data_IF_316073749699
#
_entry.id   IF_316073749699
#
_cell.length_a   1.000
_cell.length_b   1.000
_cell.length_c   1.000
_cell.angle_alpha   90.00
_cell.angle_beta   90.00
_cell.angle_gamma   90.00
#
_symmetry.space_group_name_H-M   'P 1'
#
loop_
_entity.id
_entity.type
_entity.pdbx_description
1 polymer ?
#
# COMPACT_ATOMS: atom_id res chain seq x y z
N UNK A 1 -11.92 -0.52 -14.48
CA UNK A 1 -11.10 1.36 -13.67
C UNK A 1 -10.19 0.83 -13.04
N UNK A 2 -8.65 1.62 -13.81
CA UNK A 2 -7.30 1.12 -13.42
C UNK A 2 -7.46 1.27 -11.73
N UNK A 3 -6.03 0.89 -11.31
CA UNK A 3 -5.54 0.89 -9.49
C UNK A 3 -4.49 1.83 -9.30
N UNK A 4 -4.86 3.06 -8.84
CA UNK A 4 -3.93 4.19 -8.97
C UNK A 4 -3.63 4.23 -7.35
N UNK A 5 -2.24 4.56 -7.03
CA UNK A 5 -1.70 4.91 -5.97
C UNK A 5 -1.35 6.41 -6.17
N UNK A 6 -1.53 7.34 -5.08
CA UNK A 6 -0.89 8.71 -4.75
C UNK A 6 -0.50 8.79 -3.38
N UNK A 7 0.53 9.25 -3.21
CA UNK A 7 0.95 9.56 -2.18
C UNK A 7 0.42 10.63 -1.29
N UNK A 8 0.09 11.85 -2.01
CA UNK A 8 -0.74 12.96 -1.75
C UNK A 8 -1.81 12.61 -0.77
N UNK A 9 -2.70 11.48 -1.37
CA UNK A 9 -4.26 11.13 -1.32
C UNK A 9 -3.95 10.71 -0.13
N UNK A 10 -2.65 9.60 -0.33
CA UNK A 10 -2.76 8.55 1.18
C UNK A 10 -2.36 9.40 2.56
N UNK A 11 -1.49 10.50 2.31
CA UNK A 11 -1.32 11.03 3.04
C UNK A 11 -2.33 11.67 3.89
N UNK A 12 -3.34 12.47 2.86
CA UNK A 12 -4.29 13.23 3.26
C UNK A 12 -5.66 12.01 3.92
N UNK A 13 -5.89 10.45 3.51
CA UNK A 13 -6.62 9.74 4.27
C UNK A 13 -5.70 9.65 5.68
N UNK A 14 -4.74 9.08 5.75
CA UNK A 14 -3.79 9.03 6.73
C UNK A 14 -4.25 9.90 8.10
N UNK A 15 -3.89 10.91 7.86
CA UNK A 15 -4.15 12.54 8.20
C UNK A 15 -5.77 12.66 9.14
N UNK A 16 -6.48 12.38 8.05
CA UNK A 16 -7.57 12.22 8.65
C UNK A 16 -8.57 11.23 9.22
N UNK A 17 -8.16 10.08 8.95
CA UNK A 17 -8.09 9.06 9.68
C UNK A 17 -7.93 9.10 11.51
N UNK A 18 -6.00 9.53 11.36
CA UNK A 18 -5.83 9.86 12.57
C UNK A 18 -6.76 10.71 13.66
N UNK A 19 -6.97 12.05 13.04
CA UNK A 19 -8.15 12.74 13.43
C UNK A 19 -9.09 12.02 14.33
N UNK A 20 -9.86 11.22 12.96
CA UNK A 20 -11.32 10.97 13.30
C UNK A 20 -11.33 10.13 14.34
N UNK A 21 -9.69 9.02 13.93
CA UNK A 21 -10.06 8.19 15.21
C UNK A 21 -9.77 8.64 17.17
N UNK A 22 -8.95 9.68 17.24
CA UNK A 22 -9.19 10.42 18.14
C UNK A 22 -9.85 11.44 18.44
N UNK A 23 -11.01 11.68 18.00
CA UNK A 23 -12.65 12.38 18.14
C UNK A 23 -13.36 11.38 18.64
N UNK A 24 -13.31 9.83 17.76
CA UNK A 24 -13.81 8.69 18.00
C UNK A 24 -13.58 8.02 19.72
N UNK A 25 -12.32 8.29 20.10
CA UNK A 25 -12.04 7.88 20.80
C UNK A 25 -12.82 8.61 22.41
N UNK A 26 -12.66 10.16 22.09
CA UNK A 26 -12.91 10.82 23.02
C UNK A 26 -14.54 10.90 22.90
N UNK A 27 -15.14 10.34 22.25
CA UNK A 27 -16.84 10.44 22.00
C UNK A 27 -17.44 8.85 22.35
N UNK A 28 -16.39 7.66 22.23
CA UNK A 28 -16.86 6.76 23.23
C UNK A 28 -16.26 6.79 24.57
N UNK A 29 -15.08 7.20 24.55
CA UNK A 29 -15.16 7.30 26.38
C UNK A 29 -15.98 7.93 27.40
N UNK A 30 -16.71 8.98 26.68
CA UNK A 30 -17.44 10.12 27.33
C UNK A 30 -18.65 9.12 27.42
N UNK A 31 -19.20 8.41 26.54
CA UNK A 31 -20.63 7.83 26.19
C UNK A 31 -20.12 6.75 27.66
N UNK A 32 -19.13 6.09 27.40
CA UNK A 32 -18.89 4.58 28.34
C UNK A 32 -19.11 5.17 29.69
N UNK A 33 -18.40 6.19 30.36
CA UNK A 33 -18.26 7.27 31.54
C UNK A 33 -19.81 7.78 32.05
N UNK A 34 -20.41 7.73 31.16
CA UNK A 34 -21.99 8.65 30.77
C UNK A 34 -22.52 7.35 31.27
N UNK A 35 -22.19 6.23 30.86
CA UNK A 35 -23.47 4.57 30.56
C UNK A 35 -22.87 4.16 32.47
N UNK A 36 -21.32 3.87 32.66
CA UNK A 36 -21.12 3.77 34.08
C UNK A 36 -21.74 4.13 35.09
N UNK A 37 -21.50 5.91 35.02
CA UNK A 37 -22.38 7.04 35.80
C UNK A 37 -23.83 6.68 36.34
N UNK A 38 -24.66 6.33 35.13
CA UNK A 38 -26.36 6.13 35.37
C UNK A 38 -26.48 4.68 35.69
N UNK A 39 -25.48 3.69 35.27
CA UNK A 39 -25.91 2.71 36.21
C UNK A 39 -25.59 2.26 37.43
N UNK A 40 -24.20 3.20 37.90
CA UNK A 40 -23.98 2.96 39.71
C UNK A 40 -25.30 3.95 40.16
N UNK A 41 -26.12 5.31 39.37
CA UNK A 41 -26.83 6.00 40.27
C UNK A 41 -28.53 5.01 40.03
N UNK A 42 -28.02 4.24 39.42
CA UNK A 42 -29.71 3.41 39.25
C UNK A 42 -29.43 1.87 40.62
N UNK A 43 -28.20 1.33 40.90
CA UNK A 43 -27.51 0.45 41.75
C UNK A 43 -27.79 1.27 43.10
N UNK A 44 -27.46 2.38 43.21
CA UNK A 44 -27.58 3.10 44.49
C UNK A 44 -29.23 3.45 44.78
N UNK A 45 -29.43 3.08 44.32
CA UNK A 45 -30.90 3.82 44.94
C UNK A 45 -31.37 4.70 44.78
N UNK A 46 -30.81 5.86 43.86
CA UNK A 46 -31.12 7.21 43.95
C UNK A 46 -32.11 7.56 42.59
N UNK A 47 -31.96 6.69 42.31
CA UNK A 47 -33.69 6.52 40.82
C UNK A 47 -33.70 5.38 40.80
N UNK A 48 -35.33 5.39 41.51
CA UNK A 48 -35.85 4.28 40.94
C UNK A 48 -37.46 4.67 40.79
N UNK A 49 -38.32 3.48 40.12
CA UNK A 49 -39.43 3.63 39.35
C UNK A 49 -39.31 2.94 38.19
N UNK A 50 -40.51 2.74 37.37
CA UNK A 50 -40.53 1.62 35.97
C UNK A 50 -39.72 2.63 35.22
N UNK A 51 -39.86 3.80 35.20
CA UNK A 51 -39.26 4.42 33.97
C UNK A 51 -37.43 4.21 33.92
N UNK A 52 -36.52 4.14 35.40
CA UNK A 52 -35.32 3.85 35.65
C UNK A 52 -35.29 2.38 35.40
N UNK A 53 -36.50 1.41 35.62
CA UNK A 53 -35.80 -0.24 35.79
C UNK A 53 -35.96 -0.17 34.15
N UNK A 54 -36.85 0.12 33.17
CA UNK A 54 -37.08 0.06 31.94
C UNK A 54 -35.92 0.80 31.18
N UNK A 55 -35.12 2.00 31.65
CA UNK A 55 -34.16 2.48 31.08
C UNK A 55 -32.47 1.74 31.15
N UNK A 56 -32.80 1.18 32.66
CA UNK A 56 -31.79 0.29 32.82
C UNK A 56 -31.98 -1.08 31.76
N UNK A 57 -32.87 -1.55 31.86
CA UNK A 57 -32.94 -2.33 30.70
C UNK A 57 -32.38 -2.22 29.42
N UNK A 58 -32.95 -0.97 28.78
CA UNK A 58 -31.97 -0.93 27.47
C UNK A 58 -30.81 -0.34 27.38
N UNK A 59 -30.25 0.25 28.36
CA UNK A 59 -28.67 0.87 28.99
C UNK A 59 -27.76 -0.38 28.62
N UNK A 60 -27.97 -1.51 29.82
CA UNK A 60 -27.19 -2.30 30.11
C UNK A 60 -27.50 -3.43 28.59
N UNK A 61 -28.45 -4.01 28.13
CA UNK A 61 -28.95 -5.39 27.27
C UNK A 61 -28.16 -4.39 25.74
N UNK A 62 -28.59 -3.14 25.38
CA UNK A 62 -28.54 -2.54 23.75
C UNK A 62 -27.88 -1.66 23.85
N UNK A 63 -27.37 -0.85 24.71
CA UNK A 63 -26.44 0.53 24.36
C UNK A 63 -25.61 0.48 25.02
N UNK A 64 -24.82 -0.05 26.13
CA UNK A 64 -23.96 -0.09 27.03
C UNK A 64 -22.95 -1.42 25.72
N UNK A 65 -23.07 -2.41 25.87
CA UNK A 65 -22.92 -3.58 24.60
C UNK A 65 -22.26 -2.80 23.21
N UNK A 66 -23.93 -1.90 22.83
CA UNK A 66 -22.93 -1.63 21.26
C UNK A 66 -22.16 -0.24 21.74
N UNK A 67 -21.79 0.77 22.75
CA UNK A 67 -20.69 0.97 22.52
C UNK A 67 -19.20 0.28 22.72
N UNK A 68 -18.60 -0.58 23.63
CA UNK A 68 -18.10 -1.33 23.81
C UNK A 68 -17.70 -2.15 22.60
N UNK A 69 -18.38 -2.74 21.12
CA UNK A 69 -18.57 -2.76 20.10
C UNK A 69 -17.67 -1.92 19.06
N UNK A 70 -18.13 -0.64 19.18
CA UNK A 70 -17.82 0.34 18.61
C UNK A 70 -16.00 0.63 19.11
N UNK A 71 -15.70 0.68 20.83
CA UNK A 71 -14.78 1.05 20.98
C UNK A 71 -13.19 -0.14 20.08
N UNK A 72 -13.97 -1.51 20.47
CA UNK A 72 -13.13 -2.55 19.43
C UNK A 72 -12.75 -2.36 18.33
N UNK A 73 -13.91 -1.41 17.58
CA UNK A 73 -13.70 -1.10 16.25
C UNK A 73 -12.99 -0.20 15.45
N UNK A 74 -13.15 1.04 16.95
CA UNK A 74 -12.22 2.04 16.60
C UNK A 74 -10.72 1.38 16.93
N UNK A 75 -10.31 0.59 17.85
CA UNK A 75 -9.05 -0.10 18.27
C UNK A 75 -8.32 -0.53 16.82
N UNK A 76 -9.54 -1.64 16.55
CA UNK A 76 -9.08 -2.35 15.31
C UNK A 76 -8.39 -1.08 13.86
N UNK A 77 -9.47 -0.29 13.87
CA UNK A 77 -9.23 0.97 12.97
C UNK A 77 -7.57 1.24 13.44
N UNK A 78 -7.03 1.57 14.44
CA UNK A 78 -5.79 2.25 15.08
C UNK A 78 -4.97 1.35 14.22
N UNK A 79 -5.23 0.16 14.64
CA UNK A 79 -4.48 -1.33 14.53
C UNK A 79 -3.97 -1.00 13.12
N UNK A 80 -4.94 -0.97 12.32
CA UNK A 80 -5.21 -0.87 10.73
C UNK A 80 -4.41 -0.10 10.01
N UNK A 81 -4.86 1.30 10.36
CA UNK A 81 -4.37 2.44 10.01
C UNK A 81 -2.64 2.68 10.11
N UNK A 82 -1.83 1.76 11.66
CA UNK A 82 -0.83 1.48 11.41
C UNK A 82 -0.63 0.80 10.50
N UNK A 83 -0.94 -0.14 10.06
CA UNK A 83 -0.43 -1.25 8.99
C UNK A 83 -0.57 -0.70 7.51
N UNK A 84 -1.36 0.26 7.51
CA UNK A 84 -1.39 1.10 5.69
C UNK A 84 -0.55 2.16 6.01
N UNK A 85 -0.37 2.55 7.17
CA UNK A 85 0.98 4.03 7.40
C UNK A 85 2.40 3.17 7.04
N UNK A 86 2.32 2.03 7.33
CA UNK A 86 3.74 0.76 7.00
C UNK A 86 3.48 1.07 6.13
N UNK A 87 3.08 0.55 4.92
CA UNK A 87 2.89 0.21 3.45
C UNK A 87 2.89 1.49 2.19
N UNK A 88 2.44 2.54 3.28
CA UNK A 88 2.76 3.99 2.20
C UNK A 88 3.81 3.89 2.25
N UNK A 89 4.60 4.05 3.76
CA UNK A 89 5.90 4.24 3.59
C UNK A 89 7.23 3.89 3.03
N UNK A 90 6.80 2.65 2.45
CA UNK A 90 7.95 2.11 1.28
C UNK A 90 7.60 2.33 -0.06
N UNK A 91 5.99 2.93 -0.43
CA UNK A 91 5.58 3.15 -1.46
C UNK A 91 5.63 4.79 -2.11
N UNK A 92 5.61 5.56 -0.94
CA UNK A 92 5.13 7.39 -1.29
C UNK A 92 6.31 7.57 -1.72
N UNK A 93 7.50 7.11 -1.86
CA UNK A 93 8.83 7.62 -2.66
C UNK A 93 8.65 7.75 -3.95
N UNK A 94 7.28 6.84 -4.76
CA UNK A 94 7.09 6.77 -6.30
C UNK A 94 6.30 7.89 -6.25
N UNK A 95 5.72 8.67 -5.53
CA UNK A 95 4.17 9.55 -6.04
C UNK A 95 3.06 9.09 -6.41
N UNK A 96 2.84 9.20 -7.66
CA UNK A 96 1.74 8.39 -8.11
C UNK A 96 1.96 7.42 -9.07
N UNK A 97 1.56 6.49 -9.30
CA UNK A 97 1.83 5.32 -9.88
C UNK A 97 0.16 4.83 -10.07
N UNK A 98 -0.14 4.50 -11.89
CA UNK A 98 -0.94 4.30 -12.33
C UNK A 98 -0.58 3.13 -12.96
N UNK A 99 -1.05 1.62 -12.04
CA UNK A 99 -0.96 0.15 -12.80
C UNK A 99 -0.82 0.24 -14.31
N UNK A 100 -2.27 0.65 -14.96
CA UNK A 100 -2.04 0.48 -16.59
C UNK A 100 -1.20 0.98 -17.26
N UNK A 101 -1.58 2.60 -16.84
CA UNK A 101 0.61 3.12 -17.52
C UNK A 101 1.47 2.76 -16.99
N UNK A 102 1.77 2.21 -16.29
CA UNK A 102 3.47 1.29 -15.88
C UNK A 102 3.46 -0.17 -16.36
N UNK A 103 2.05 -0.48 -16.71
CA UNK A 103 2.17 -1.88 -17.54
C UNK A 103 2.42 -1.81 -18.86
N UNK A 104 1.58 -0.49 -19.97
CA UNK A 104 2.16 -0.20 -20.86
C UNK A 104 3.56 0.66 -21.05
N UNK A 105 3.98 0.98 -19.92
CA UNK A 105 5.36 1.52 -20.41
C UNK A 105 5.97 0.62 -19.71
N UNK A 106 5.99 -0.09 -19.51
CA UNK A 106 7.35 -1.67 -19.34
C UNK A 106 6.99 -2.31 -20.64
N UNK A 107 6.27 -2.73 -21.81
CA UNK A 107 5.68 -3.60 -22.48
C UNK A 107 6.37 -2.59 -23.54
N UNK A 108 6.45 -1.33 -23.58
CA UNK A 108 6.90 -0.37 -24.50
C UNK A 108 8.54 -0.53 -24.65
N UNK A 109 9.18 -0.02 -23.47
CA UNK A 109 10.28 -0.62 -23.29
C UNK A 109 10.65 -1.81 -23.51
N UNK A 110 10.14 -3.31 -23.34
CA UNK A 110 10.76 -4.27 -23.50
C UNK A 110 10.77 -4.28 -25.21
N UNK A 111 9.96 -3.92 -25.62
CA UNK A 111 10.09 -3.75 -27.20
C UNK A 111 10.98 -3.49 -27.69
N UNK A 112 11.40 -1.99 -27.25
CA UNK A 112 12.95 -1.36 -27.56
C UNK A 112 14.04 -2.20 -27.47
N UNK A 113 14.00 -2.67 -26.06
CA UNK A 113 15.12 -3.26 -26.08
C UNK A 113 15.22 -4.99 -26.58
N UNK A 114 14.28 -5.41 -27.22
CA UNK A 114 14.54 -6.47 -28.43
C UNK A 114 14.94 -5.96 -29.85
N UNK A 115 14.60 -3.96 -30.42
CA UNK A 115 14.75 -4.11 -31.09
C UNK A 115 16.62 -3.85 -31.03
N UNK A 116 16.90 -2.94 -29.97
CA UNK A 116 17.89 -2.39 -29.84
C UNK A 116 18.97 -4.05 -29.75
N UNK A 117 18.71 -4.99 -28.97
CA UNK A 117 19.18 -6.12 -29.01
C UNK A 117 19.54 -7.02 -30.70
N UNK A 118 18.56 -6.91 -31.33
CA UNK A 118 18.43 -7.19 -32.81
C UNK A 118 19.48 -6.35 -33.60
N UNK A 119 19.61 -5.03 -33.22
CA UNK A 119 20.80 -4.16 -33.76
C UNK A 119 22.27 -4.72 -33.39
N UNK A 120 22.13 -4.67 -32.15
CA UNK A 120 23.67 -5.30 -31.93
C UNK A 120 23.86 -6.62 -32.66
N UNK A 121 23.25 -7.37 -32.19
CA UNK A 121 23.52 -8.97 -33.52
C UNK A 121 23.40 -8.81 -34.58
N UNK A 122 23.17 -8.14 -35.24
CA UNK A 122 23.55 -7.69 -36.50
C UNK A 122 24.61 -6.85 -37.03
N UNK A 123 25.11 -6.09 -35.86
CA UNK A 123 26.43 -4.98 -36.31
C UNK A 123 27.16 -6.25 -35.81
N UNK A 124 27.54 -6.97 -34.85
CA UNK A 124 28.58 -7.92 -34.33
C UNK A 124 28.61 -8.84 -35.62
N UNK A 125 27.51 -9.75 -36.33
CA UNK A 125 27.46 -10.62 -37.36
C UNK A 125 27.86 -9.78 -38.34
N UNK A 126 28.06 -8.20 -38.93
CA UNK A 126 28.64 -7.40 -40.19
C UNK A 126 30.06 -7.80 -39.46
N UNK A 127 30.45 -7.29 -37.96
CA UNK A 127 31.69 -7.08 -37.91
C UNK A 127 32.88 -8.30 -38.00
N UNK A 128 32.59 -9.24 -37.59
CA UNK A 128 33.05 -10.60 -37.97
C UNK A 128 33.25 -11.04 -39.65
N UNK A 129 31.69 -10.68 -40.04
CA UNK A 129 32.19 -11.31 -41.59
C UNK A 129 32.84 -10.03 -42.05
N UNK A 130 33.03 -9.10 -41.77
CA UNK A 130 34.16 -8.18 -42.50
C UNK A 130 35.56 -7.99 -41.80
N UNK A 131 35.54 -8.79 -40.91
CA UNK A 131 36.81 -8.76 -40.13
C UNK A 131 37.96 -9.41 -41.08
N UNK A 132 37.16 -10.36 -41.69
CA UNK A 132 37.85 -11.05 -42.77
C UNK A 132 38.54 -10.96 -44.24
N UNK A 133 38.02 -9.53 -44.19
CA UNK A 133 38.17 -9.02 -45.53
C UNK A 133 38.47 -7.93 -45.21
N UNK A 134 39.59 -7.19 -45.30
CA UNK A 134 40.29 -5.87 -44.66
C UNK A 134 39.24 -5.14 -45.99
N UNK A 135 39.28 -3.73 -45.62
CA UNK A 135 39.27 -2.45 -46.16
C UNK A 135 37.74 -1.71 -45.75
N UNK A 136 37.47 -0.92 -44.48
CA UNK A 136 36.15 -0.13 -44.36
C UNK A 136 36.08 0.47 -43.28
N UNK A 137 35.00 1.24 -43.28
CA UNK A 137 35.22 2.44 -42.14
C UNK A 137 34.45 2.10 -40.99
N UNK A 138 35.19 2.08 -40.08
CA UNK A 138 35.17 1.19 -38.67
C UNK A 138 34.77 2.06 -37.70
N UNK A 139 35.30 3.10 -37.87
CA UNK A 139 35.00 3.98 -36.44
C UNK A 139 33.44 4.05 -36.49
N UNK A 140 32.87 4.66 -37.46
CA UNK A 140 31.16 4.89 -37.53
C UNK A 140 30.70 3.45 -37.13
N UNK A 141 31.07 2.30 -36.90
CA UNK A 141 30.17 1.33 -36.66
C UNK A 141 30.98 0.60 -35.06
N UNK A 142 31.94 1.19 -34.59
CA UNK A 142 32.05 1.10 -33.48
C UNK A 142 31.20 2.28 -32.40
N UNK A 143 31.53 2.95 -33.16
CA UNK A 143 30.72 4.37 -32.31
C UNK A 143 29.65 4.02 -32.29
N UNK A 144 28.94 3.36 -33.28
CA UNK A 144 27.05 3.39 -33.17
C UNK A 144 26.97 1.93 -32.53
N UNK A 145 27.66 0.73 -32.21
CA UNK A 145 27.86 -0.01 -31.41
C UNK A 145 27.78 0.19 -30.10
N UNK A 146 28.62 0.96 -29.75
CA UNK A 146 28.86 1.74 -28.74
C UNK A 146 27.83 2.07 -28.07
N UNK A 147 27.38 3.00 -29.00
CA UNK A 147 25.78 4.25 -28.51
C UNK A 147 24.20 2.70 -28.15
N UNK A 148 24.18 1.73 -28.89
CA UNK A 148 23.68 0.95 -28.97
C UNK A 148 23.47 0.32 -27.83
N UNK A 149 24.80 -0.27 -26.87
CA UNK A 149 24.59 -0.50 -26.00
C UNK A 149 24.33 0.12 -24.72
N UNK A 150 24.80 1.48 -24.71
CA UNK A 150 24.25 2.25 -24.00
C UNK A 150 22.84 2.34 -23.96
N UNK A 151 22.37 2.23 -25.10
CA UNK A 151 21.16 2.88 -25.12
C UNK A 151 19.98 1.43 -24.28
N UNK A 152 20.73 -0.02 -24.53
CA UNK A 152 20.46 -1.16 -24.28
C UNK A 152 20.34 -1.01 -22.59
N UNK A 153 21.69 -0.70 -21.89
CA UNK A 153 21.69 -0.30 -20.47
C UNK A 153 20.58 0.35 -19.94
N UNK A 154 20.70 1.95 -20.39
CA UNK A 154 19.35 2.36 -19.97
C UNK A 154 18.25 2.28 -20.09
N UNK A 155 18.09 1.14 -21.23
CA UNK A 155 16.08 1.04 -21.23
C UNK A 155 16.18 -0.23 -20.11
N UNK A 156 17.41 -1.33 -20.00
CA UNK A 156 16.77 -2.12 -19.22
C UNK A 156 17.42 -1.74 -17.67
N UNK A 157 17.99 -0.59 -17.18
CA UNK A 157 17.64 0.04 -16.10
C UNK A 157 15.92 0.40 -15.81
N UNK A 158 15.73 1.02 -17.07
CA UNK A 158 14.38 1.95 -16.92
C UNK A 158 13.50 0.76 -16.97
N UNK A 159 13.17 -0.43 -17.46
CA UNK A 159 12.51 -1.38 -17.39
C UNK A 159 12.49 -2.11 -15.96
N UNK A 160 13.47 -2.09 -15.57
CA UNK A 160 13.40 -2.36 -14.12
C UNK A 160 12.89 -1.61 -12.97
N UNK A 161 13.02 -0.37 -13.26
CA UNK A 161 12.13 0.80 -12.44
C UNK A 161 10.78 0.87 -12.26
N UNK A 162 10.00 0.47 -13.68
CA UNK A 162 9.14 0.18 -13.83
C UNK A 162 8.50 -0.90 -13.37
N UNK A 163 9.39 -1.95 -13.23
CA UNK A 163 8.48 -3.66 -12.98
C UNK A 163 8.73 -3.30 -11.18
N UNK A 164 10.11 -2.45 -10.59
CA UNK A 164 9.88 -2.58 -9.39
C UNK A 164 8.30 -1.66 -8.81
N UNK A 165 8.07 -0.41 -9.47
CA UNK A 165 6.49 0.19 -8.92
C UNK A 165 5.57 -0.51 -8.88
N UNK A 166 5.32 -1.60 -10.12
CA UNK A 166 4.19 -2.22 -9.94
C UNK A 166 4.36 -3.18 -8.85
N UNK A 167 5.25 -3.93 -8.84
CA UNK A 167 5.91 -4.57 -7.45
C UNK A 167 5.16 -4.12 -6.14
N UNK A 168 5.91 -2.64 -6.15
CA UNK A 168 5.61 -2.24 -4.80
C UNK A 168 4.35 -1.84 -4.63
N UNK A 169 3.59 -1.68 -5.92
CA UNK A 169 2.19 -1.08 -5.94
C UNK A 169 1.03 -2.40 -5.80
N UNK A 170 1.74 -3.51 -6.35
CA UNK A 170 0.57 -5.01 -6.20
C UNK A 170 1.40 -5.09 -4.55
N UNK A 171 2.31 -4.81 -3.78
CA UNK A 171 2.13 -5.48 -2.84
C UNK A 171 1.74 -4.26 -1.39
N UNK A 172 1.47 -3.23 -1.79
CA UNK A 172 0.68 -1.90 -1.06
C UNK A 172 -0.94 -2.69 -1.21
N UNK A 173 -1.38 -3.08 -2.30
CA UNK A 173 -2.57 -3.43 -2.47
C UNK A 173 -3.10 -4.61 -1.51
N UNK A 174 -1.73 -5.43 -1.45
CA UNK A 174 -1.89 -6.81 -1.01
C UNK A 174 -2.05 -6.70 0.74
N UNK A 175 -1.05 -5.70 0.98
CA UNK A 175 -1.28 -5.18 2.71
C UNK A 175 -2.45 -4.52 2.82
N UNK A 176 -3.35 -3.58 2.40
CA UNK A 176 -4.20 -2.78 2.59
C UNK A 176 -5.70 -2.83 2.02
N UNK A 177 -5.82 -4.16 0.96
CA UNK A 177 -6.98 -3.99 0.34
C UNK A 177 -7.94 -4.28 1.67
N UNK A 178 -7.91 -5.58 2.41
CA UNK A 178 -8.49 -5.96 3.64
C UNK A 178 -8.44 -4.82 4.78
N UNK A 179 -8.16 -3.80 4.65
CA UNK A 179 -7.93 -2.52 5.82
C UNK A 179 -9.12 -2.46 6.39
N UNK A 180 -9.55 -1.59 7.36
CA UNK A 180 -10.91 -0.83 7.83
C UNK A 180 -12.47 -1.97 7.34
N UNK A 181 -12.53 -3.23 6.97
CA UNK A 181 -13.55 -3.66 6.18
C UNK A 181 -14.46 -3.82 7.07
N UNK A 182 -13.95 -4.83 8.45
CA UNK A 182 -14.81 -5.28 9.14
C UNK A 182 -15.35 -4.42 10.53
N UNK A 183 -14.26 -3.48 10.22
CA UNK A 183 -14.32 -2.20 11.57
C UNK A 183 -15.49 -1.04 11.01
N UNK A 184 -15.65 -0.80 9.90
CA UNK A 184 -16.59 -0.43 8.77
C UNK A 184 -18.16 -0.55 9.26
N UNK A 185 -18.27 -1.95 9.08
CA UNK A 185 -19.78 -2.59 9.31
C UNK A 185 -20.23 -2.69 10.68
N UNK A 186 -19.46 -2.28 11.43
CA UNK A 186 -19.53 -2.22 12.89
C UNK A 186 -20.06 -0.59 13.45
N UNK A 187 -19.28 0.29 12.08
CA UNK A 187 -19.41 1.60 12.50
C UNK A 187 -20.79 2.19 12.02
N UNK A 188 -21.10 1.34 11.28
CA UNK A 188 -22.68 1.91 10.00
C UNK A 188 -23.77 1.25 10.87
N UNK A 189 -23.19 -0.24 11.58
CA UNK A 189 -24.35 -1.17 12.27
C UNK A 189 -24.65 -0.26 13.45
N UNK A 190 -23.73 1.00 14.26
CA UNK A 190 -23.91 1.66 15.52
C UNK A 190 -24.58 2.99 14.71
N UNK A 191 -24.47 3.50 14.06
CA UNK A 191 -25.12 4.55 13.19
C UNK A 191 -26.18 4.38 13.27
N UNK A 192 -26.79 3.04 12.12
CA UNK A 192 -28.55 2.45 12.08
C UNK A 192 -28.90 2.59 13.45
N UNK A 193 -27.63 1.59 14.50
CA UNK A 193 -28.62 1.82 15.94
C UNK A 193 -28.96 3.10 16.59
N UNK A 194 -28.10 3.86 16.46
CA UNK A 194 -28.39 5.18 16.95
C UNK A 194 -29.32 5.93 16.38
N UNK A 195 -29.89 5.67 15.22
CA UNK A 195 -30.83 6.39 14.33
C UNK A 195 -32.09 5.73 14.60
N UNK A 196 -31.88 4.34 14.93
CA UNK A 196 -33.46 3.71 15.65
C UNK A 196 -33.79 4.34 16.91
N UNK A 197 -32.51 4.04 17.89
CA UNK A 197 -32.75 4.59 19.20
C UNK A 197 -33.03 5.70 19.63
N UNK A 198 -32.55 6.51 18.72
CA UNK A 198 -33.00 7.99 18.72
C UNK A 198 -34.75 8.03 18.91
N UNK A 199 -35.52 7.89 18.32
CA UNK A 199 -36.84 7.21 17.95
C UNK A 199 -37.30 6.37 19.11
N UNK A 200 -36.91 5.89 19.96
CA UNK A 200 -37.58 5.28 21.01
C UNK A 200 -38.04 6.35 21.90
N UNK A 201 -39.84 6.22 22.01
CA UNK A 201 -40.48 7.22 22.91
C UNK A 201 -40.56 6.35 24.03
N UNK A 202 -40.42 6.94 25.37
CA UNK A 202 -40.57 7.18 26.97
C UNK A 202 -42.07 7.22 27.06
N UNK A 203 -42.61 6.16 27.41
CA UNK A 203 -44.23 7.04 27.82
C UNK A 203 -44.57 7.21 28.94
N UNK A 204 -45.51 8.14 29.81
CA UNK A 204 -45.38 9.10 30.93
C UNK A 204 -45.53 8.08 32.20
N UNK A 205 -45.49 6.83 31.91
CA UNK A 205 -45.26 5.58 33.16
C UNK A 205 -44.11 5.08 33.10
N UNK A 206 -42.80 5.65 32.11
CA UNK A 206 -41.93 5.07 32.25
C UNK A 206 -41.23 3.88 31.53
N UNK A 207 -42.69 3.43 30.46
CA UNK A 207 -42.48 2.19 30.06
C UNK A 207 -41.47 3.11 28.47
N UNK A 208 -40.68 2.12 27.96
CA UNK A 208 -40.70 2.72 26.36
C UNK A 208 -41.31 1.16 25.31
N UNK A 209 -41.43 1.59 24.48
CA UNK A 209 -40.85 0.53 23.56
C UNK A 209 -40.32 0.74 21.89
N UNK A 210 -39.94 -0.33 21.91
CA UNK A 210 -38.66 -0.53 20.44
C UNK A 210 -39.64 -0.82 19.21
N UNK A 211 -41.39 -1.09 19.26
CA UNK A 211 -42.16 -1.64 18.34
C UNK A 211 -42.07 -0.78 17.17
N UNK A 212 -42.08 -1.13 15.64
CA UNK A 212 -41.72 -0.46 15.00
C UNK A 212 -40.60 -0.15 14.70
N UNK A 213 -39.78 -0.45 15.25
CA UNK A 213 -38.33 0.04 15.00
C UNK A 213 -37.41 -1.06 14.51
N UNK A 214 -36.81 -1.44 13.71
CA UNK A 214 -35.89 -2.16 13.21
C UNK A 214 -34.86 -1.89 14.49
N UNK A 215 -34.96 -3.32 15.40
CA UNK A 215 -33.91 -3.52 15.96
C UNK A 215 -32.65 -5.07 16.15
N UNK A 216 -33.16 -5.25 14.35
CA UNK A 216 -31.99 -5.98 14.05
C UNK A 216 -30.34 -6.01 13.80
N UNK A 217 -30.13 -4.65 13.68
CA UNK A 217 -28.74 -4.38 13.57
C UNK A 217 -28.27 -4.59 15.12
N UNK A 218 -28.89 -4.83 16.32
CA UNK A 218 -27.99 -5.18 17.48
C UNK A 218 -27.52 -6.89 17.55
N UNK A 219 -28.61 -7.55 16.54
CA UNK A 219 -28.13 -9.31 16.86
C UNK A 219 -26.78 -9.23 15.19
N UNK A 220 -26.70 -8.30 14.24
CA UNK A 220 -25.75 -7.75 13.49
C UNK A 220 -24.26 -6.87 13.81
N UNK A 221 -24.68 -6.44 15.20
CA UNK A 221 -23.49 -5.58 15.57
C UNK A 221 -22.82 -6.51 16.48
N UNK A 222 -23.58 -7.49 17.10
CA UNK A 222 -22.87 -8.14 18.29
C UNK A 222 -21.99 -9.38 17.48
N UNK A 223 -22.93 -10.29 15.95
CA UNK A 223 -22.72 -10.78 15.48
C UNK A 223 -21.31 -10.54 14.49
N UNK A 224 -21.25 -9.30 14.49
CA UNK A 224 -19.92 -8.87 13.61
C UNK A 224 -18.70 -9.12 13.99
N UNK A 225 -17.62 -10.16 13.36
CA UNK A 225 -16.42 -9.99 14.29
C UNK A 225 -15.40 -8.71 13.43
N UNK A 226 -14.64 -8.94 14.38
CA UNK A 226 -13.78 -7.78 14.25
C UNK A 226 -12.05 -8.37 13.94
N UNK A 227 -11.35 -8.63 13.03
CA UNK A 227 -10.17 -9.18 12.57
C UNK A 227 -9.27 -8.01 11.93
N UNK A 228 -8.27 -7.70 13.05
CA UNK A 228 -7.74 -6.23 12.22
C UNK A 228 -6.47 -6.98 11.55
N UNK A 229 -6.49 -5.95 10.67
CA UNK A 229 -5.21 -7.16 10.04
C UNK A 229 -3.72 -6.22 9.97
N UNK A 230 -3.18 -7.51 10.86
CA UNK A 230 -1.57 -6.28 11.46
C UNK A 230 -0.86 -7.40 10.74
N UNK A 231 -0.12 -6.54 9.88
CA UNK A 231 1.32 -6.90 9.15
C UNK A 231 2.17 -6.89 9.27
N UNK A 232 2.70 -7.60 10.99
CA UNK A 232 3.76 -7.74 11.91
C UNK A 232 4.52 -8.50 10.85
N UNK A 233 4.49 -9.77 9.92
CA UNK A 233 5.23 -10.34 9.31
C UNK A 233 5.86 -10.35 7.85
N UNK A 234 5.33 -8.61 7.36
CA UNK A 234 6.24 -8.66 6.27
C UNK A 234 6.92 -7.56 5.70
N UNK A 235 6.78 -6.57 6.74
CA UNK A 235 7.97 -4.88 6.76
C UNK A 235 9.02 -5.08 6.53
N UNK A 236 9.77 -6.33 6.85
CA UNK A 236 11.53 -6.32 6.18
C UNK A 236 11.73 -7.11 5.46
N UNK A 237 10.74 -7.15 4.75
CA UNK A 237 10.61 -8.19 3.70
C UNK A 237 10.48 -8.18 2.34
N UNK A 238 10.17 -7.17 2.00
CA UNK A 238 9.65 -6.68 0.42
C UNK A 238 10.89 -6.50 -0.66
N UNK A 239 11.30 -5.90 -0.54
CA UNK A 239 12.85 -5.86 -1.77
C UNK A 239 13.63 -6.64 -1.38
N UNK A 240 13.99 -7.61 0.04
CA UNK A 240 14.34 -8.56 0.37
C UNK A 240 13.61 -9.88 -0.60
N UNK A 241 12.48 -10.02 -0.38
CA UNK A 241 11.18 -10.76 -1.16
C UNK A 241 11.65 -11.12 -3.07
N UNK A 242 11.91 -9.71 -3.27
CA UNK A 242 12.19 -9.48 -4.89
C UNK A 242 13.36 -9.86 -5.04
N UNK A 243 14.34 -9.70 -4.32
CA UNK A 243 15.64 -10.22 -4.51
C UNK A 243 15.94 -11.48 -4.70
N UNK A 244 15.44 -12.80 -3.55
CA UNK A 244 15.10 -13.83 -3.41
C UNK A 244 14.36 -14.55 -4.02
N UNK A 245 13.24 -13.78 -4.90
CA UNK A 245 12.10 -14.37 -5.99
C UNK A 245 12.83 -14.14 -7.44
N UNK A 246 13.72 -12.99 -7.80
CA UNK A 246 14.60 -12.79 -8.80
C UNK A 246 15.86 -13.71 -9.06
N UNK A 247 16.20 -14.02 -7.73
CA UNK A 247 17.70 -15.27 -8.11
C UNK A 247 17.47 -16.49 -7.80
N UNK A 248 15.99 -16.85 -7.44
CA UNK A 248 15.43 -18.24 -7.77
C UNK A 248 15.14 -18.50 -8.99
N UNK A 249 14.74 -17.56 -9.77
CA UNK A 249 14.49 -17.09 -11.53
C UNK A 249 15.62 -17.75 -12.31
N UNK A 250 16.46 -17.28 -11.75
CA UNK A 250 17.88 -16.59 -12.46
C UNK A 250 18.27 -18.15 -12.56
N UNK A 251 18.70 -18.61 -10.99
CA UNK A 251 19.66 -20.16 -10.93
C UNK A 251 18.70 -20.95 -11.70
N UNK A 252 17.40 -21.33 -11.54
CA UNK A 252 16.43 -21.98 -12.58
C UNK A 252 16.52 -21.85 -13.99
N UNK A 253 16.91 -20.96 -14.28
CA UNK A 253 16.82 -20.73 -16.20
C UNK A 253 17.87 -21.29 -16.72
N UNK A 254 17.62 -21.41 -18.12
CA UNK A 254 18.72 -22.03 -18.78
C UNK A 254 19.40 -21.78 -19.70
N UNK A 255 19.95 -20.00 -18.73
CA UNK A 255 20.34 -19.27 -19.40
C UNK A 255 22.32 -20.05 -18.89
N UNK A 256 23.26 -19.40 -20.28
CA UNK A 256 24.82 -19.73 -19.68
C UNK A 256 25.45 -19.33 -19.10
N UNK A 257 26.23 -19.65 -17.95
CA UNK A 257 26.86 -19.29 -16.87
C UNK A 257 26.95 -18.14 -16.56
N UNK A 258 27.76 -17.73 -17.97
CA UNK A 258 28.33 -16.26 -17.65
C UNK A 258 27.03 -14.85 -17.92
N UNK A 259 25.66 -15.22 -18.40
CA UNK A 259 24.64 -14.46 -18.31
C UNK A 259 23.75 -14.69 -17.18
N UNK A 260 23.80 -15.75 -16.42
CA UNK A 260 23.32 -16.05 -14.80
C UNK A 260 23.93 -15.08 -13.96
N UNK A 261 25.52 -14.92 -13.98
CA UNK A 261 25.69 -14.07 -13.47
C UNK A 261 26.23 -12.35 -14.02
N UNK A 262 25.77 -12.29 -14.47
CA UNK A 262 25.49 -10.49 -14.57
C UNK A 262 23.73 -10.41 -14.30
N UNK A 263 23.31 -11.23 -14.44
CA UNK A 263 21.55 -11.19 -14.12
C UNK A 263 21.82 -11.07 -12.74
N UNK A 264 22.22 -12.05 -11.64
CA UNK A 264 22.55 -12.38 -10.22
C UNK A 264 23.31 -10.37 -10.15
N UNK A 265 24.41 -10.48 -10.46
CA UNK A 265 24.95 -8.88 -9.99
C UNK A 265 23.83 -7.42 -9.95
N UNK A 266 22.77 -7.35 -11.55
CA UNK A 266 22.18 -6.70 -11.63
C UNK A 266 20.94 -6.50 -10.39
N UNK A 267 20.52 -7.98 -10.30
CA UNK A 267 19.38 -7.82 -8.69
C UNK A 267 19.71 -7.83 -7.68
N UNK A 268 21.02 -7.71 -6.97
CA UNK A 268 21.50 -7.16 -6.32
C UNK A 268 21.92 -5.88 -6.08
N UNK A 269 22.35 -5.36 -7.23
CA UNK A 269 22.67 -3.93 -7.61
C UNK A 269 21.69 -3.35 -7.12
N UNK A 270 20.25 -4.20 -7.72
CA UNK A 270 18.62 -3.05 -7.56
C UNK A 270 18.29 -3.61 -6.29
N UNK A 271 18.42 -4.63 -5.64
CA UNK A 271 18.23 -4.11 -3.96
C UNK A 271 18.63 -3.47 -3.70
N UNK A 272 20.28 -2.84 -3.62
CA UNK A 272 20.99 -2.15 -3.37
C UNK A 272 20.61 -0.87 -3.54
N UNK A 273 20.18 -0.47 -4.73
CA UNK A 273 19.50 0.94 -5.14
C UNK A 273 18.54 1.41 -4.63
N UNK A 274 17.40 -0.29 -4.53
CA UNK A 274 16.13 0.81 -4.15
C UNK A 274 16.44 0.76 -2.17
N UNK A 275 16.98 -0.05 -1.70
CA UNK A 275 17.36 0.52 -0.90
C UNK A 275 18.50 1.96 -0.16
N UNK A 276 18.75 2.51 -1.07
CA UNK A 276 19.71 3.67 -0.78
C UNK A 276 19.41 4.51 -2.44
N UNK A 277 18.23 4.60 -3.30
CA UNK A 277 18.35 5.20 -4.23
C UNK A 277 18.79 6.84 -4.49
N UNK A 278 18.86 7.73 -3.65
CA UNK A 278 19.28 9.11 -3.35
C UNK A 278 20.61 8.76 -3.65
N UNK A 279 21.24 8.37 -3.05
CA UNK A 279 22.69 7.75 -2.87
C UNK A 279 23.19 7.31 -4.59
N UNK A 280 22.96 6.97 -5.35
CA UNK A 280 22.89 6.92 -6.61
C UNK A 280 22.23 7.36 -7.79
N UNK A 281 21.47 7.97 -7.68
CA UNK A 281 20.96 8.74 -8.14
C UNK A 281 21.77 10.51 -8.25
N UNK A 282 22.15 10.95 -6.67
CA UNK A 282 23.15 11.72 -7.17
C UNK A 282 24.45 11.57 -7.80
N UNK A 283 25.16 10.11 -7.70
CA UNK A 283 26.40 9.54 -8.06
C UNK A 283 26.12 9.72 -9.73
N UNK A 284 24.56 9.25 -9.95
CA UNK A 284 24.93 9.23 -11.42
C UNK A 284 24.39 10.76 -11.87
N UNK A 285 24.04 11.98 -11.67
CA UNK A 285 24.10 13.10 -11.88
C UNK A 285 25.48 13.36 -11.80
N UNK A 286 26.58 13.07 -11.27
CA UNK A 286 27.80 13.64 -10.82
C UNK A 286 28.53 12.76 -12.29
N UNK A 287 28.01 11.60 -12.40
CA UNK A 287 29.03 10.90 -13.43
C UNK A 287 28.98 11.38 -14.77
N UNK A 288 27.44 11.88 -15.15
CA UNK A 288 27.25 12.84 -16.34
C UNK A 288 27.44 13.78 -16.67
N UNK A 289 27.46 14.81 -15.24
CA UNK A 289 28.12 15.60 -15.49
C UNK A 289 29.80 15.55 -15.74
N UNK A 290 30.36 14.63 -14.96
CA UNK A 290 32.07 15.20 -15.42
C UNK A 290 31.96 14.08 -16.66
N UNK A 291 31.01 13.67 -17.46
CA UNK A 291 31.78 12.87 -18.57
C UNK A 291 31.49 14.48 -19.80
N UNK A 292 30.46 15.35 -19.57
CA UNK A 292 30.22 16.43 -20.70
C UNK A 292 31.26 17.66 -20.19
N UNK A 293 31.95 17.48 -18.56
CA UNK A 293 33.25 18.31 -18.73
C UNK A 293 34.19 17.60 -19.52
N UNK A 294 34.51 16.60 -19.45
CA UNK A 294 35.91 16.25 -20.71
C UNK A 294 36.53 16.65 -21.59
N UNK A 295 34.56 16.33 -22.60
CA UNK A 295 34.54 16.73 -23.43
C UNK A 295 34.82 18.20 -23.88
N UNK A 296 34.63 18.99 -23.22
CA UNK A 296 35.31 20.38 -22.85
C UNK A 296 36.60 20.63 -23.02
N UNK A 297 37.65 20.16 -22.04
CA UNK A 297 38.78 20.23 -22.33
C UNK A 297 39.40 19.38 -23.59
N UNK A 298 39.57 19.73 -24.84
CA UNK A 298 39.74 19.05 -25.97
C UNK A 298 39.46 19.19 -27.15
N UNK A 299 38.98 20.88 -27.36
CA UNK A 299 38.92 21.54 -27.71
C UNK A 299 40.09 22.67 -27.87
#
# INVERSE_FOLDING_TARGET
>A
MGVTYSAAESKALIQAMTNNIQIANEITDRLSSGCDHLIASLDSGELQGAAYTAGRGLFTAIIIPSIKKLQAAIDAIQVELTTYQRADAQIARYGTLDRDHLTELKRLRERQLQVIQAQIDENESFMKQVSSLLTGDYGTLWSDTSTLYHAKNQLEIGIREVTTKLESLEWFLTQTSDCFRDSLVVLQLAIQGATQLSQVFMSSDGSYSTAGLDMSWVTSLRNQEISPVNASKYTQNHYHNILTRTIKAIKSSSERPLQKSERLVAAYEDYLYFLNKPAFDDQRKNSEKNYNHRVLIFV
#
